data_IF_301346508594
#
_entry.id   IF_301346508594
#
_cell.length_a   1.000
_cell.length_b   1.000
_cell.length_c   1.000
_cell.angle_alpha   90.00
_cell.angle_beta   90.00
_cell.angle_gamma   90.00
#
_symmetry.space_group_name_H-M   'P 1'
#
loop_
_entity.id
_entity.type
_entity.pdbx_description
1 polymer ?
#
# COMPACT_ATOMS: atom_id res chain seq x y z
N UNK A 1 16.97 11.30 23.62
CA UNK A 1 16.07 11.42 22.50
C UNK A 1 15.49 11.56 22.80
N UNK A 2 15.64 11.40 22.74
CA UNK A 2 14.80 11.19 22.17
C UNK A 2 14.11 11.63 21.26
N UNK A 3 14.18 11.31 21.64
CA UNK A 3 13.60 11.95 20.82
C UNK A 3 13.25 11.13 20.61
N UNK A 4 13.43 11.08 20.83
CA UNK A 4 13.72 11.61 19.71
C UNK A 4 12.57 10.81 19.35
N UNK A 5 12.93 10.54 19.34
CA UNK A 5 12.06 10.42 18.74
C UNK A 5 11.81 10.25 18.63
N UNK A 6 11.98 9.93 19.01
CA UNK A 6 11.00 9.99 18.64
C UNK A 6 10.51 9.93 18.49
N UNK A 7 10.61 9.67 18.03
CA UNK A 7 9.77 10.16 17.46
C UNK A 7 9.71 9.79 16.90
N UNK A 8 10.15 9.33 16.83
CA UNK A 8 9.64 9.48 16.12
C UNK A 8 8.98 9.36 16.09
N UNK A 9 9.79 9.23 15.65
CA UNK A 9 8.94 8.15 16.54
C UNK A 9 7.63 8.00 15.08
N UNK A 10 7.31 8.73 14.75
CA UNK A 10 6.34 8.62 13.71
C UNK A 10 6.18 7.44 12.78
N UNK A 11 7.88 7.04 12.27
CA UNK A 11 7.84 6.27 11.25
C UNK A 11 8.07 4.63 11.79
N UNK A 12 7.97 4.65 13.13
CA UNK A 12 8.24 3.20 13.86
C UNK A 12 6.58 2.67 14.00
N UNK A 13 5.77 3.65 14.03
CA UNK A 13 4.54 3.55 14.07
C UNK A 13 3.98 3.26 13.00
N UNK A 14 4.29 3.41 11.66
CA UNK A 14 3.61 2.57 10.45
C UNK A 14 4.23 1.35 10.27
N UNK A 15 5.65 0.56 10.69
CA UNK A 15 5.98 -0.66 10.44
C UNK A 15 4.96 -1.73 11.27
N UNK A 16 4.32 -2.15 10.25
CA UNK A 16 3.15 -3.36 11.19
C UNK A 16 2.53 -2.84 11.14
N UNK A 17 1.69 -1.35 10.98
CA UNK A 17 0.72 -1.19 11.17
C UNK A 17 -0.03 -1.07 10.01
N UNK A 18 -1.44 -0.95 10.36
CA UNK A 18 -2.67 -1.97 9.06
C UNK A 18 -2.39 -0.38 7.99
N UNK A 19 -3.03 -0.44 6.86
CA UNK A 19 -2.96 -0.09 5.71
C UNK A 19 -3.83 1.13 6.16
N UNK A 20 -3.47 2.56 5.83
CA UNK A 20 -4.70 3.81 5.71
C UNK A 20 -5.45 3.88 4.85
N UNK A 21 -6.42 4.47 4.81
CA UNK A 21 -7.52 4.28 4.31
C UNK A 21 -7.56 4.86 3.10
N UNK A 22 -6.34 5.86 2.67
CA UNK A 22 -6.36 6.54 1.56
C UNK A 22 -5.67 5.11 0.82
N UNK A 23 -4.62 4.13 1.90
CA UNK A 23 -4.36 3.36 0.47
C UNK A 23 -5.21 1.74 0.64
N UNK A 24 -6.42 1.76 1.17
CA UNK A 24 -7.00 1.06 1.24
C UNK A 24 -8.26 1.36 -0.49
N UNK A 25 -8.46 2.51 -0.32
CA UNK A 25 -9.07 2.80 -1.54
C UNK A 25 -8.55 2.61 -2.65
N UNK A 26 -6.76 3.44 -2.77
CA UNK A 26 -6.15 3.01 -3.99
C UNK A 26 -6.32 1.50 -4.64
N UNK A 27 -5.57 0.95 -3.56
CA UNK A 27 -5.91 -0.64 -3.99
C UNK A 27 -6.57 -0.94 -4.65
N UNK A 28 -7.59 -1.30 -3.80
CA UNK A 28 -8.83 -1.51 -4.31
C UNK A 28 -9.05 -0.84 -5.74
N UNK A 29 -9.21 -0.09 -6.29
CA UNK A 29 -9.08 0.98 -7.56
C UNK A 29 -8.25 -0.01 -8.79
N UNK A 30 -7.12 0.06 -7.98
CA UNK A 30 -5.99 -0.40 -8.95
C UNK A 30 -6.02 -1.99 -9.31
N UNK A 31 -6.64 -2.79 -8.42
CA UNK A 31 -6.88 -4.44 -8.01
C UNK A 31 -8.32 -4.61 -9.21
N UNK A 32 -9.03 -3.80 -9.53
CA UNK A 32 -9.85 -3.71 -10.00
C UNK A 32 -9.91 -3.30 -11.52
N UNK A 33 -8.71 -2.30 -11.42
CA UNK A 33 -8.65 -1.84 -13.07
C UNK A 33 -6.76 -3.28 -13.72
N UNK A 34 -6.25 -3.67 -12.87
CA UNK A 34 -5.94 -4.71 -13.02
C UNK A 34 -6.61 -6.03 -13.30
N UNK A 35 -7.65 -6.23 -13.08
CA UNK A 35 -8.13 -7.46 -13.35
C UNK A 35 -7.41 -8.63 -12.08
N UNK A 36 -7.48 -8.09 -11.40
CA UNK A 36 -6.86 -8.67 -9.75
C UNK A 36 -7.51 -8.58 -8.80
N UNK A 37 -8.61 -8.77 -8.52
CA UNK A 37 -9.54 -8.27 -7.13
C UNK A 37 -8.79 -9.16 -5.97
N UNK A 38 -8.49 -10.08 -5.80
CA UNK A 38 -7.57 -10.73 -5.07
C UNK A 38 -6.13 -10.25 -4.28
N UNK A 39 -5.80 -9.08 -5.19
CA UNK A 39 -4.63 -8.52 -4.45
C UNK A 39 -5.39 -7.35 -3.48
N UNK A 40 -6.46 -7.26 -3.32
CA UNK A 40 -7.11 -6.16 -2.22
C UNK A 40 -7.69 -7.11 -1.10
N UNK A 41 -6.70 -6.84 -0.16
CA UNK A 41 -7.79 -7.12 1.10
C UNK A 41 -7.38 -6.83 2.20
N UNK A 42 -8.60 -6.19 3.23
CA UNK A 42 -8.85 -5.03 3.93
C UNK A 42 -7.80 -5.30 5.55
N UNK A 43 -7.19 -6.36 5.72
CA UNK A 43 -6.27 -6.67 6.46
C UNK A 43 -4.81 -6.75 6.33
N UNK A 44 -4.59 -5.82 5.07
CA UNK A 44 -3.00 -6.05 5.02
C UNK A 44 -2.22 -4.38 5.45
N UNK A 45 -0.98 -4.90 6.18
CA UNK A 45 -0.34 -3.90 6.88
C UNK A 45 0.14 -2.74 5.57
N UNK A 46 0.49 -1.65 5.89
CA UNK A 46 0.82 -0.57 5.38
C UNK A 46 2.09 -1.05 4.70
N UNK A 47 3.20 -1.88 4.94
CA UNK A 47 4.01 -2.48 4.31
C UNK A 47 3.69 -2.69 2.64
N UNK A 48 2.70 -3.98 3.38
CA UNK A 48 2.33 -4.74 2.23
C UNK A 48 2.00 -4.06 0.95
N UNK A 49 0.73 -3.10 1.55
CA UNK A 49 -0.32 -2.43 0.66
C UNK A 49 0.53 -1.57 -0.21
N UNK A 50 1.52 -1.13 0.31
CA UNK A 50 2.40 -0.07 -0.31
C UNK A 50 3.08 -0.97 -1.72
N UNK A 51 3.22 -1.99 -1.06
CA UNK A 51 4.07 -3.44 -2.14
C UNK A 51 2.88 -3.25 -3.32
N UNK A 52 2.17 -3.85 -3.08
CA UNK A 52 0.66 -4.09 -3.97
C UNK A 52 0.28 -3.65 -5.10
N UNK A 53 0.01 -2.18 -4.22
CA UNK A 53 -0.05 -0.74 -5.06
C UNK A 53 1.13 -0.43 -5.99
N UNK A 54 2.37 -0.44 -5.40
CA UNK A 54 3.67 -0.21 -6.17
C UNK A 54 3.50 -1.12 -7.73
N UNK A 55 3.22 -2.93 -6.84
CA UNK A 55 3.10 -3.64 -8.77
C UNK A 55 2.41 -3.63 -8.69
N UNK A 56 0.96 -3.13 -8.37
CA UNK A 56 -0.29 -2.95 -9.99
C UNK A 56 -0.15 -1.89 -10.32
N UNK A 57 0.96 -1.21 -9.84
CA UNK A 57 0.87 0.16 -10.90
C UNK A 57 1.41 -0.19 -11.89
N UNK A 58 2.52 -1.04 -11.59
CA UNK A 58 3.11 -1.07 -12.83
C UNK A 58 2.95 -2.28 -13.87
N UNK A 59 2.25 -3.03 -13.31
CA UNK A 59 1.33 -3.85 -14.21
C UNK A 59 0.37 -3.22 -15.47
N UNK A 60 -0.29 -2.20 -14.52
CA UNK A 60 -0.97 -1.10 -15.64
C UNK A 60 -0.65 -0.42 -16.34
N UNK A 61 0.53 -0.17 -16.22
CA UNK A 61 1.93 0.78 -16.65
C UNK A 61 2.01 0.06 -18.21
N UNK A 62 2.31 -1.47 -17.82
CA UNK A 62 2.84 -2.48 -19.01
C UNK A 62 1.58 -2.69 -19.62
N UNK A 63 0.23 -2.67 -19.15
CA UNK A 63 -0.15 -2.89 -20.33
C UNK A 63 -1.00 -1.68 -21.30
N UNK A 64 -0.93 -0.73 -20.65
CA UNK A 64 -1.06 0.36 -21.48
C UNK A 64 -0.11 0.49 -23.07
N UNK A 65 1.00 0.21 -22.71
CA UNK A 65 1.92 0.32 -23.69
C UNK A 65 2.01 -0.68 -24.58
N UNK A 66 1.49 -1.89 -24.64
CA UNK A 66 0.80 -2.37 -25.80
C UNK A 66 -0.43 -1.90 -26.44
#
# INVERSE_FOLDING_TARGET
MNAMAVRYGGVQERVGAQMTRAQALRLKSLAEEAYQPTQYAHDLTFEEAERRITALKAEIALADCF
#
